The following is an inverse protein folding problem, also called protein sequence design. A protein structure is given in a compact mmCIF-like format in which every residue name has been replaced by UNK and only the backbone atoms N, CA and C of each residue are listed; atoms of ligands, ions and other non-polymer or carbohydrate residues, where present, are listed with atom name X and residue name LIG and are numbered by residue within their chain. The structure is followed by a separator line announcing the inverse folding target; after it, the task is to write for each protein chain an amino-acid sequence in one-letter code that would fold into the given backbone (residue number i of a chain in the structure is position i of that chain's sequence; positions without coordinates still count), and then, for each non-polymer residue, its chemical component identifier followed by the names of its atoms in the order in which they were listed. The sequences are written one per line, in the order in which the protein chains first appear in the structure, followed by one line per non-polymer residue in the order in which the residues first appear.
data_IF_024810562426
#
_entry.id   IF_024810562426
#
_cell.length_a   1.000
_cell.length_b   1.000
_cell.length_c   1.000
_cell.angle_alpha   90.00
_cell.angle_beta   90.00
_cell.angle_gamma   90.00
#
_symmetry.space_group_name_H-M   'P 1'
#
loop_
_entity.id
_entity.type
_entity.pdbx_description
1 polymer ?
#
# COMPACT_ATOMS: atom_id res chain seq x y z
N UNK A 1 -13.22 11.96 -11.11
CA UNK A 1 -14.18 10.67 -10.79
C UNK A 1 -13.30 10.14 -9.26
N UNK A 2 -12.20 9.97 -8.63
CA UNK A 2 -11.86 9.57 -7.42
C UNK A 2 -12.38 10.75 -6.19
N UNK A 3 -12.20 11.73 -6.07
CA UNK A 3 -12.69 12.54 -5.16
C UNK A 3 -14.50 12.48 -4.86
N UNK A 4 -15.06 12.35 -5.82
CA UNK A 4 -17.07 12.22 -5.94
C UNK A 4 -16.88 10.57 -5.30
N UNK A 5 -15.93 9.52 -5.77
CA UNK A 5 -16.13 8.10 -5.06
C UNK A 5 -15.79 8.42 -3.97
N UNK A 6 -14.39 9.09 -3.30
CA UNK A 6 -14.11 8.84 -1.68
C UNK A 6 -15.42 9.49 -1.03
N UNK A 7 -15.80 10.52 -1.81
CA UNK A 7 -16.91 11.71 -0.70
C UNK A 7 -18.35 10.58 -0.53
N UNK A 8 -18.27 9.82 -1.22
CA UNK A 8 -19.87 9.47 -1.26
C UNK A 8 -19.70 8.08 -0.54
N UNK A 9 -18.08 7.26 -0.28
CA UNK A 9 -17.38 6.20 0.51
C UNK A 9 -17.45 6.66 1.73
N UNK A 10 -17.37 7.67 2.53
CA UNK A 10 -17.10 8.26 3.45
C UNK A 10 -18.40 8.39 4.74
N UNK A 11 -19.39 8.82 3.55
CA UNK A 11 -20.76 8.46 4.18
C UNK A 11 -21.22 7.46 4.46
N UNK A 12 -20.68 5.84 3.31
CA UNK A 12 -20.97 4.47 3.86
C UNK A 12 -20.51 3.82 5.17
N UNK A 13 -19.53 4.90 5.95
CA UNK A 13 -18.80 4.33 6.91
C UNK A 13 -19.84 4.51 7.85
N UNK A 14 -21.08 5.03 7.84
CA UNK A 14 -21.86 5.57 8.87
C UNK A 14 -23.04 4.38 8.35
N UNK A 15 -22.70 3.59 8.12
CA UNK A 15 -24.16 2.39 7.73
C UNK A 15 -24.87 2.14 8.76
N UNK A 16 -24.20 1.87 10.40
CA UNK A 16 -24.79 1.49 11.22
C UNK A 16 -24.42 1.97 12.63
N UNK A 17 -25.40 2.02 13.40
CA UNK A 17 -25.56 3.17 14.57
C UNK A 17 -24.19 2.49 15.92
N UNK A 18 -23.38 1.63 15.74
CA UNK A 18 -22.13 1.50 16.21
C UNK A 18 -21.13 2.31 15.44
N UNK A 19 -21.16 2.05 14.12
CA UNK A 19 -20.05 2.32 13.52
C UNK A 19 -20.00 4.26 14.00
N UNK A 20 -21.43 4.72 13.97
CA UNK A 20 -21.38 6.51 14.39
C UNK A 20 -21.03 6.69 15.49
N UNK A 21 -21.23 5.66 16.96
CA UNK A 21 -20.29 5.45 18.09
C UNK A 21 -19.75 5.99 18.06
N UNK A 22 -18.36 5.11 17.16
CA UNK A 22 -17.34 4.38 17.11
C UNK A 22 -16.49 5.66 16.66
N UNK A 23 -17.24 6.45 15.61
CA UNK A 23 -16.37 7.20 15.42
C UNK A 23 -16.53 8.40 15.79
N UNK A 24 -17.66 9.10 16.50
CA UNK A 24 -17.73 10.15 17.56
C UNK A 24 -16.73 9.78 18.94
N UNK A 25 -16.76 8.87 19.28
CA UNK A 25 -15.93 8.46 19.82
C UNK A 25 -13.93 8.64 19.74
N UNK A 26 -13.61 8.25 18.78
CA UNK A 26 -12.61 8.52 17.84
C UNK A 26 -12.19 9.78 18.05
N UNK A 27 -13.73 10.81 17.53
CA UNK A 27 -13.14 12.16 17.47
C UNK A 27 -12.95 12.57 18.60
N UNK A 28 -13.68 12.65 19.78
CA UNK A 28 -13.47 12.46 20.83
C UNK A 28 -12.15 13.02 21.29
N UNK A 29 -11.84 11.11 21.19
CA UNK A 29 -10.45 11.37 22.10
C UNK A 29 -9.29 11.91 21.20
N UNK A 30 -9.44 12.17 20.18
CA UNK A 30 -8.52 12.95 18.68
C UNK A 30 -8.18 14.55 18.93
N UNK A 31 -9.48 14.55 19.46
CA UNK A 31 -9.91 16.26 19.38
C UNK A 31 -10.27 16.80 17.95
N UNK A 32 -11.16 15.91 17.54
CA UNK A 32 -11.45 16.50 16.11
C UNK A 32 -12.84 16.89 15.54
N UNK A 33 -13.27 17.29 14.55
CA UNK A 33 -14.53 17.77 14.36
C UNK A 33 -14.97 16.02 13.90
N UNK A 34 -16.24 16.18 14.03
CA UNK A 34 -17.32 14.83 13.22
C UNK A 34 -16.09 14.26 12.14
N UNK A 35 -15.57 13.07 12.21
CA UNK A 35 -14.89 12.56 11.17
C UNK A 35 -15.27 12.58 9.71
N UNK A 36 -16.44 12.41 9.11
CA UNK A 36 -17.03 12.23 8.28
C UNK A 36 -17.24 13.66 7.92
N UNK A 37 -17.93 14.78 8.58
CA UNK A 37 -17.65 15.51 8.04
C UNK A 37 -16.14 16.31 7.97
N UNK A 38 -15.39 16.12 8.36
CA UNK A 38 -14.58 16.55 8.24
C UNK A 38 -13.19 15.87 6.94
N UNK A 39 -13.09 14.84 6.74
CA UNK A 39 -12.80 13.78 5.42
C UNK A 39 -13.79 14.82 4.44
N UNK A 40 -14.96 15.17 4.35
CA UNK A 40 -15.82 15.68 3.21
C UNK A 40 -15.16 17.02 3.39
N UNK A 41 -15.16 17.47 3.96
CA UNK A 41 -14.67 19.09 3.74
C UNK A 41 -13.16 19.05 2.77
N UNK A 42 -12.36 18.25 3.79
CA UNK A 42 -11.24 18.08 3.05
C UNK A 42 -11.09 17.69 2.23
N UNK A 43 -12.07 16.62 1.18
CA UNK A 43 -11.99 16.11 -0.01
C UNK A 43 -12.51 17.11 -0.88
N UNK A 44 -12.98 18.03 -0.34
CA UNK A 44 -13.84 18.95 -1.44
C UNK A 44 -12.90 20.45 -1.68
N UNK A 45 -11.80 20.80 -0.08
CA UNK A 45 -10.87 21.61 -0.69
C UNK A 45 -9.56 21.22 -1.24
N UNK A 46 -9.54 19.78 -1.60
CA UNK A 46 -7.64 19.37 -1.47
C UNK A 46 -7.83 19.30 -3.21
N UNK A 47 -6.43 20.09 -3.10
CA UNK A 47 -6.31 20.01 -4.88
C UNK A 47 -5.13 18.97 -5.32
N UNK A 48 -4.58 19.53 -6.80
CA UNK A 48 -3.56 18.00 -7.24
C UNK A 48 -2.69 18.71 -6.74
N UNK A 49 -1.86 19.81 -6.48
CA UNK A 49 -0.62 20.45 -5.84
C UNK A 49 -0.49 19.91 -4.30
N UNK A 50 -1.74 19.74 -3.56
CA UNK A 50 -1.40 18.66 -2.58
C UNK A 50 -1.09 17.71 -2.32
N UNK A 51 -1.94 16.98 -3.44
CA UNK A 51 -1.86 15.86 -3.01
C UNK A 51 -0.67 15.36 -3.80
N UNK A 52 -0.08 15.88 -4.51
CA UNK A 52 1.33 15.80 -5.74
C UNK A 52 2.77 15.95 -4.61
N UNK A 53 2.15 16.75 -3.79
CA UNK A 53 3.20 17.36 -2.45
C UNK A 53 3.40 16.17 -1.74
N UNK A 54 2.16 15.62 -0.91
CA UNK A 54 2.33 14.59 -0.24
C UNK A 54 2.66 13.27 -0.90
N UNK A 55 2.55 13.22 -2.05
CA UNK A 55 2.74 12.03 -2.64
C UNK A 55 4.88 11.96 -2.57
N UNK A 56 5.39 12.94 -2.91
CA UNK A 56 6.86 13.17 -2.84
C UNK A 56 7.23 13.33 -1.55
N UNK A 57 6.75 13.52 -0.59
CA UNK A 57 6.93 13.65 1.02
C UNK A 57 6.70 12.63 1.96
N UNK A 58 5.94 11.25 1.29
CA UNK A 58 5.56 10.28 2.18
C UNK A 58 5.36 9.35 1.20
N UNK A 59 5.57 9.04 0.11
CA UNK A 59 5.50 7.92 -0.74
C UNK A 59 6.96 7.90 -1.07
N UNK A 60 7.96 7.33 -0.46
CA UNK A 60 9.14 6.71 -0.40
C UNK A 60 9.59 5.45 -0.70
N UNK A 61 10.82 5.31 -0.84
CA UNK A 61 11.74 3.71 -1.17
C UNK A 61 12.27 3.17 -0.05
N UNK A 62 13.18 4.35 1.17
CA UNK A 62 13.99 4.32 1.48
C UNK A 62 13.64 3.35 3.02
N UNK A 63 12.40 3.57 3.13
CA UNK A 63 11.96 2.62 4.77
C UNK A 63 10.58 1.97 3.95
N UNK A 64 10.63 1.12 3.42
CA UNK A 64 9.47 -0.16 3.18
C UNK A 64 9.84 -1.33 3.28
N UNK A 65 8.65 -1.94 3.94
CA UNK A 65 8.60 -3.27 4.50
C UNK A 65 7.69 -3.68 3.86
N UNK A 66 8.15 -5.51 3.06
CA UNK A 66 7.71 -6.47 2.01
C UNK A 66 7.16 -7.58 2.92
N UNK A 67 6.04 -7.33 3.00
CA UNK A 67 5.44 -8.91 3.64
C UNK A 67 5.21 -9.92 2.76
N UNK A 68 5.23 -11.54 2.73
CA UNK A 68 4.94 -11.92 1.42
C UNK A 68 4.29 -13.15 2.17
N UNK A 69 3.79 -13.96 1.39
CA UNK A 69 2.53 -15.00 1.89
C UNK A 69 3.07 -15.70 0.84
N UNK A 70 3.69 -17.02 1.43
CA UNK A 70 4.24 -18.32 0.83
C UNK A 70 4.38 -20.07 1.14
N UNK A 71 3.80 -20.22 0.54
CA UNK A 71 3.83 -22.03 0.95
C UNK A 71 5.94 -22.53 1.06
N UNK A 72 6.70 -22.12 0.46
CA UNK A 72 8.06 -22.27 0.30
C UNK A 72 8.82 -20.68 1.02
N UNK A 73 8.63 -20.40 1.80
CA UNK A 73 9.66 -19.12 2.48
C UNK A 73 11.06 -19.40 2.60
N UNK A 74 11.23 -20.24 2.93
CA UNK A 74 12.93 -20.69 2.26
C UNK A 74 13.68 -20.22 1.57
N UNK A 75 13.22 -20.86 0.54
CA UNK A 75 13.60 -20.54 -0.96
C UNK A 75 13.18 -19.56 -1.10
N UNK A 76 12.13 -18.87 -1.24
CA UNK A 76 12.04 -17.04 -1.55
C UNK A 76 12.79 -16.39 -0.49
N UNK A 77 13.04 -16.75 0.49
CA UNK A 77 14.28 -15.62 1.49
C UNK A 77 15.70 -16.31 0.44
N UNK A 78 15.85 -17.18 0.54
CA UNK A 78 17.43 -17.80 -0.59
C UNK A 78 17.52 -17.07 -1.52
N UNK A 79 16.30 -16.65 -2.71
CA UNK A 79 16.31 -16.04 -3.78
C UNK A 79 16.58 -14.67 -3.97
N UNK A 80 15.93 -14.19 -2.73
CA UNK A 80 16.18 -12.58 -2.81
C UNK A 80 17.58 -12.04 -1.84
N UNK A 81 17.90 -12.83 -1.04
CA UNK A 81 19.11 -12.66 -0.22
C UNK A 81 20.22 -12.95 -1.17
N UNK A 82 19.82 -14.02 -2.16
CA UNK A 82 21.02 -13.95 -3.20
C UNK A 82 20.80 -12.93 -4.49
N UNK A 83 20.05 -12.38 -4.53
CA UNK A 83 19.78 -11.38 -5.64
C UNK A 83 19.11 -12.00 -7.00
N UNK A 84 18.96 -13.46 -7.03
CA UNK A 84 18.50 -14.45 -7.82
C UNK A 84 17.83 -13.60 -9.03
N UNK A 85 18.63 -13.49 -10.19
CA UNK A 85 17.74 -13.08 -11.63
C UNK A 85 16.16 -13.65 -11.45
N UNK A 86 15.41 -12.97 -11.61
CA UNK A 86 13.79 -13.36 -12.03
C UNK A 86 13.38 -12.82 -13.17
N UNK A 87 13.82 -13.49 -14.48
CA UNK A 87 13.06 -13.20 -16.16
C UNK A 87 11.43 -13.47 -15.65
N UNK A 88 11.27 -12.60 -16.76
CA UNK A 88 9.64 -12.66 -16.36
C UNK A 88 9.29 -13.21 -17.94
N UNK A 89 8.39 -14.55 -17.60
CA UNK A 89 7.99 -15.53 -19.01
C UNK A 89 6.35 -15.03 -19.36
N UNK A 90 6.09 -14.64 -20.19
CA UNK A 90 4.54 -14.38 -20.75
C UNK A 90 4.42 -15.71 -22.04
N UNK A 91 2.89 -15.61 -21.40
CA UNK A 91 2.17 -16.71 -22.67
C UNK A 91 1.96 -16.14 -23.77
N UNK A 92 2.15 -15.11 -24.16
CA UNK A 92 1.95 -13.94 -25.21
C UNK A 92 3.12 -13.03 -25.95
N UNK A 93 2.97 -12.69 -27.22
CA UNK A 93 3.93 -11.65 -27.66
C UNK A 93 3.88 -10.44 -26.72
N UNK A 94 4.85 -9.84 -26.28
CA UNK A 94 4.62 -8.22 -25.36
C UNK A 94 5.02 -7.48 -26.57
N UNK A 95 4.98 -6.02 -26.13
CA UNK A 95 5.61 -4.66 -26.82
C UNK A 95 7.06 -4.98 -26.54
N UNK A 96 7.62 -4.78 -27.06
CA UNK A 96 9.39 -4.47 -27.08
C UNK A 96 9.68 -3.60 -26.25
N UNK A 97 9.07 -2.09 -25.85
CA UNK A 97 9.19 -1.12 -24.66
C UNK A 97 9.18 -1.75 -22.79
N UNK A 98 8.22 -2.98 -23.35
CA UNK A 98 7.94 -3.70 -21.92
C UNK A 98 9.20 -4.93 -21.45
N UNK A 99 9.77 -5.53 -22.77
CA UNK A 99 10.47 -6.24 -22.71
C UNK A 99 11.84 -5.81 -22.53
N UNK A 100 12.08 -4.32 -22.67
CA UNK A 100 13.18 -3.53 -22.22
C UNK A 100 13.50 -3.16 -20.99
N UNK A 101 11.87 -2.90 -20.11
CA UNK A 101 11.67 -2.64 -18.81
C UNK A 101 12.35 -4.12 -18.45
N UNK A 102 11.51 -5.19 -18.44
CA UNK A 102 11.82 -6.72 -17.79
C UNK A 102 13.29 -6.63 -17.68
N UNK A 103 14.24 -6.30 -19.00
CA UNK A 103 15.38 -6.75 -18.57
C UNK A 103 16.08 -6.22 -17.71
N UNK A 104 15.73 -4.84 -17.44
CA UNK A 104 16.28 -4.26 -16.17
C UNK A 104 16.13 -4.45 -15.12
N UNK A 105 13.90 -4.69 -14.57
CA UNK A 105 13.47 -5.19 -13.49
C UNK A 105 14.48 -6.55 -12.75
N UNK A 106 14.56 -7.69 -14.22
CA UNK A 106 15.22 -9.16 -13.32
C UNK A 106 16.01 -9.12 -12.55
N UNK A 107 17.46 -8.31 -12.70
CA UNK A 107 18.77 -7.83 -11.94
C UNK A 107 18.81 -6.45 -11.32
N UNK A 108 17.62 -6.11 -10.88
CA UNK A 108 17.53 -4.85 -10.41
C UNK A 108 18.42 -5.08 -8.59
N UNK A 109 18.93 -4.47 -8.14
CA UNK A 109 19.61 -4.89 -6.82
C UNK A 109 18.62 -4.15 -6.16
N UNK A 110 18.48 -5.17 -4.89
CA UNK A 110 17.28 -5.01 -4.09
C UNK A 110 17.87 -4.40 -2.83
N UNK A 111 19.21 -4.60 -2.67
CA UNK A 111 19.61 -3.80 -1.21
C UNK A 111 18.93 -4.17 0.27
N UNK A 112 18.71 -5.78 0.07
CA UNK A 112 17.25 -5.86 1.20
C UNK A 112 18.58 -5.73 2.48
N UNK A 113 18.21 -5.17 3.86
CA UNK A 113 19.03 -4.68 4.70
C UNK A 113 18.33 -5.96 5.43
N UNK A 114 17.42 -6.67 5.99
CA UNK A 114 16.45 -7.97 6.72
C UNK A 114 15.84 -8.66 5.87
N UNK A 115 15.83 -9.64 6.09
CA UNK A 115 14.92 -11.05 5.61
C UNK A 115 14.53 -12.28 6.70
N UNK A 116 13.39 -11.97 7.03
CA UNK A 116 12.94 -12.86 8.18
C UNK A 116 11.70 -13.27 7.70
N UNK A 117 11.71 -14.68 7.79
CA UNK A 117 10.56 -15.82 7.82
C UNK A 117 10.16 -15.99 8.99
N UNK A 118 8.76 -15.83 9.10
CA UNK A 118 7.86 -15.89 10.19
C UNK A 118 6.76 -17.65 9.99
N UNK A 119 6.49 -18.62 10.68
CA UNK A 119 5.61 -19.30 10.59
C UNK A 119 4.40 -18.77 10.72
N UNK A 120 3.27 -19.06 10.10
CA UNK A 120 2.06 -18.57 10.44
C UNK A 120 1.29 -18.98 11.58
N UNK A 121 1.87 -20.36 12.41
CA UNK A 121 1.27 -20.17 13.37
C UNK A 121 2.01 -18.85 14.69
N UNK A 122 2.99 -18.21 14.48
CA UNK A 122 3.38 -17.32 15.18
C UNK A 122 2.77 -15.75 14.98
N UNK A 123 1.98 -16.06 13.92
CA UNK A 123 1.35 -14.40 13.34
C UNK A 123 0.80 -13.70 14.31
N UNK A 124 -0.24 -14.51 14.97
CA UNK A 124 -1.48 -14.01 15.98
C UNK A 124 -1.24 -14.73 17.62
N UNK A 125 -0.23 -14.41 18.06
CA UNK A 125 0.49 -14.36 19.17
C UNK A 125 1.08 -13.60 19.46
#
# INVERSE_FOLDING_TARGET
ATRSFLSKYAGLLLKGQDRVLGYHMDSQFYGTDDFVEMVKNGLAELTLADVNSIIKNHLQTDNIQFVFITSDAKDLKKRLVSEQSSPMEYNSEKPNDLLEEDSVIQDYPLELDQVEVINIDQVFD
#
